data_IF_450643525217
#
_entry.id   IF_450643525217
#
_cell.length_a   1.000
_cell.length_b   1.000
_cell.length_c   1.000
_cell.angle_alpha   90.00
_cell.angle_beta   90.00
_cell.angle_gamma   90.00
#
_symmetry.space_group_name_H-M   'P 1'
#
loop_
_entity.id
_entity.type
_entity.pdbx_description
1 polymer ?
#
# COMPACT_ATOMS: atom_id res chain seq x y z
N UNK A 1 -41.45 -1.00 -43.82
CA UNK A 1 -40.55 -1.56 -43.45
C UNK A 1 -39.61 -0.53 -43.46
N UNK A 2 -39.73 1.26 -43.44
CA UNK A 2 -39.05 2.11 -43.09
C UNK A 2 -39.43 2.62 -41.48
N UNK A 3 -40.15 2.14 -40.55
CA UNK A 3 -40.54 2.32 -39.23
C UNK A 3 -38.93 0.81 -38.37
N UNK A 4 -39.46 0.15 -38.80
CA UNK A 4 -38.45 -1.35 -38.37
C UNK A 4 -37.27 -1.01 -37.99
N UNK A 5 -36.08 0.03 -39.02
CA UNK A 5 -35.01 0.12 -39.49
C UNK A 5 -34.05 1.44 -37.86
N UNK A 6 -35.63 2.22 -37.81
CA UNK A 6 -35.02 3.55 -36.56
C UNK A 6 -35.58 2.47 -35.57
N UNK A 7 -36.22 1.94 -35.31
CA UNK A 7 -36.57 1.26 -34.04
C UNK A 7 -35.18 0.13 -33.03
N UNK A 8 -34.61 -0.26 -34.52
CA UNK A 8 -32.92 -0.88 -34.16
C UNK A 8 -31.73 -0.28 -33.82
N UNK A 9 -31.98 1.24 -34.34
CA UNK A 9 -30.61 1.80 -34.28
C UNK A 9 -31.01 2.57 -32.66
N UNK A 10 -32.32 2.34 -32.03
CA UNK A 10 -32.24 2.97 -30.68
C UNK A 10 -31.89 2.17 -29.23
N UNK A 11 -31.46 0.69 -29.64
CA UNK A 11 -31.48 -0.27 -28.53
C UNK A 11 -30.42 -0.10 -28.37
N UNK A 12 -28.72 0.35 -29.19
CA UNK A 12 -27.40 0.07 -29.09
C UNK A 12 -26.95 1.70 -28.25
N UNK A 13 -27.84 2.04 -27.41
CA UNK A 13 -27.07 3.16 -26.80
C UNK A 13 -26.93 3.18 -25.61
N UNK A 14 -27.47 1.69 -24.91
CA UNK A 14 -27.92 1.79 -23.47
C UNK A 14 -26.62 0.93 -22.53
N UNK A 15 -25.08 0.63 -23.31
CA UNK A 15 -24.40 -0.22 -23.04
C UNK A 15 -23.10 0.14 -22.30
N UNK A 16 -23.14 1.73 -21.95
CA UNK A 16 -21.68 1.98 -21.65
C UNK A 16 -21.72 2.69 -20.53
N UNK A 17 -22.27 2.17 -19.06
CA UNK A 17 -22.07 2.23 -17.68
C UNK A 17 -20.90 1.45 -17.76
N UNK A 18 -19.53 2.01 -17.67
CA UNK A 18 -18.41 1.76 -16.79
C UNK A 18 -18.89 1.82 -15.66
N UNK A 19 -19.17 1.12 -14.41
CA UNK A 19 -18.68 0.76 -13.19
C UNK A 19 -17.71 1.71 -13.15
N UNK A 20 -17.76 3.25 -12.38
CA UNK A 20 -16.42 3.57 -11.74
C UNK A 20 -15.96 2.77 -10.45
N UNK A 21 -14.68 1.89 -10.55
CA UNK A 21 -14.38 0.91 -9.60
C UNK A 21 -13.99 2.26 -8.67
N UNK A 22 -14.43 1.74 -7.35
CA UNK A 22 -14.05 2.28 -6.21
C UNK A 22 -12.93 2.42 -6.39
N UNK A 23 -11.54 3.45 -6.10
CA UNK A 23 -10.32 3.27 -6.04
C UNK A 23 -9.90 4.15 -4.52
N UNK A 24 -10.64 4.45 -3.64
CA UNK A 24 -10.97 5.00 -2.70
C UNK A 24 -9.35 4.53 -1.18
N UNK A 25 -9.51 3.18 -1.70
CA UNK A 25 -8.70 2.51 -0.47
C UNK A 25 -7.85 1.84 -1.69
N UNK A 26 -7.66 2.04 -3.09
CA UNK A 26 -7.12 0.77 -3.92
C UNK A 26 -5.35 1.24 -3.86
N UNK A 27 -4.90 0.36 -4.11
CA UNK A 27 -3.21 0.37 -4.39
C UNK A 27 -2.75 0.33 -5.61
N UNK A 28 -2.39 1.35 -6.48
CA UNK A 28 -2.07 0.80 -7.79
C UNK A 28 -0.62 1.10 -7.84
N UNK A 29 0.20 0.77 -9.32
CA UNK A 29 1.46 1.30 -9.55
C UNK A 29 1.77 3.03 -9.04
N UNK A 30 0.81 3.86 -9.56
CA UNK A 30 1.18 5.01 -9.87
C UNK A 30 -0.03 5.60 -8.59
N UNK A 31 -1.13 5.43 -7.60
CA UNK A 31 -1.68 5.60 -7.04
C UNK A 31 -1.80 4.92 -5.63
N UNK A 32 -2.17 5.73 -4.53
CA UNK A 32 -2.70 4.75 -3.15
C UNK A 32 -3.70 5.67 -2.70
N UNK A 33 -5.20 5.19 -3.20
CA UNK A 33 -6.45 6.26 -2.76
C UNK A 33 -5.94 7.51 -3.75
N UNK A 34 -6.50 8.35 -2.82
CA UNK A 34 -5.95 9.66 -3.02
C UNK A 34 -4.53 10.59 -3.51
N UNK A 35 -3.91 9.34 -3.17
CA UNK A 35 -2.27 10.31 -3.10
C UNK A 35 -1.83 9.53 -4.75
N UNK A 36 -1.40 10.74 -5.52
CA UNK A 36 -0.83 10.06 -6.55
C UNK A 36 0.78 10.17 -6.20
N UNK A 37 1.12 9.06 -6.79
CA UNK A 37 3.16 8.93 -7.01
C UNK A 37 4.00 10.32 -7.07
N UNK A 38 3.03 11.19 -8.18
CA UNK A 38 3.78 12.43 -8.46
C UNK A 38 3.45 13.68 -7.30
N UNK A 39 2.56 13.19 -6.08
CA UNK A 39 1.68 14.29 -5.58
C UNK A 39 3.19 14.91 -5.07
N UNK A 40 3.52 16.34 -4.96
CA UNK A 40 4.46 17.06 -3.91
C UNK A 40 3.60 16.94 -2.38
N UNK A 41 4.64 16.99 -1.61
CA UNK A 41 4.68 16.86 0.03
C UNK A 41 3.70 17.92 0.51
N UNK A 42 3.93 19.30 -0.13
CA UNK A 42 3.52 20.59 -0.43
C UNK A 42 1.91 20.44 -0.16
N UNK A 43 0.73 19.94 -1.40
CA UNK A 43 0.10 19.56 -1.40
C UNK A 43 -1.03 18.71 -0.60
N UNK A 44 -0.17 18.03 0.12
CA UNK A 44 -0.85 17.12 0.85
C UNK A 44 -2.29 17.40 1.39
N UNK A 45 -1.81 18.47 1.79
CA UNK A 45 -3.16 19.32 3.09
C UNK A 45 -4.57 19.47 2.08
N UNK A 46 -4.28 19.63 0.78
CA UNK A 46 -5.01 19.75 -0.20
C UNK A 46 -5.75 18.73 -0.46
N UNK A 47 -4.81 17.32 -1.61
CA UNK A 47 -5.48 16.47 -1.26
C UNK A 47 -6.48 15.41 0.11
N UNK A 48 -5.72 16.07 0.91
CA UNK A 48 -6.50 15.45 2.26
C UNK A 48 -7.17 16.10 2.85
N UNK A 49 -7.88 17.17 1.76
CA UNK A 49 -8.73 18.36 2.97
C UNK A 49 -9.81 17.86 3.79
N UNK A 50 -10.54 16.76 3.31
CA UNK A 50 -11.72 16.62 3.91
C UNK A 50 -11.36 15.13 5.14
N UNK A 51 -9.99 14.84 5.43
CA UNK A 51 -9.53 14.41 6.29
C UNK A 51 -8.73 14.79 7.63
N UNK A 52 -8.11 14.51 8.21
CA UNK A 52 -7.59 14.96 9.69
C UNK A 52 -5.88 14.75 9.56
N UNK A 53 -5.04 15.46 9.34
CA UNK A 53 -3.60 15.80 8.55
C UNK A 53 -2.53 16.15 10.49
N UNK A 54 -2.17 15.16 10.69
CA UNK A 54 -0.77 14.95 11.78
C UNK A 54 0.50 15.38 11.58
N UNK A 55 0.93 16.20 11.47
CA UNK A 55 2.30 16.51 11.68
C UNK A 55 3.14 16.01 12.36
N UNK A 56 3.93 15.13 12.16
CA UNK A 56 4.82 14.51 12.91
C UNK A 56 6.24 15.04 12.92
N UNK A 57 6.68 15.70 13.81
CA UNK A 57 8.23 16.27 13.62
C UNK A 57 8.92 15.90 15.50
N UNK A 58 8.66 15.01 15.90
CA UNK A 58 9.06 14.07 17.23
C UNK A 58 10.29 13.48 16.49
N UNK A 59 10.63 13.21 15.48
CA UNK A 59 12.69 12.46 14.80
C UNK A 59 13.26 13.81 14.73
N UNK A 60 13.80 14.23 15.75
CA UNK A 60 14.65 14.95 15.51
C UNK A 60 15.69 14.48 15.58
N UNK A 61 16.31 13.05 15.57
CA UNK A 61 17.67 12.42 15.71
C UNK A 61 18.03 11.61 14.49
N UNK A 62 17.58 11.70 13.27
CA UNK A 62 18.18 11.51 12.67
C UNK A 62 18.48 12.19 11.11
N UNK A 63 19.48 12.40 10.32
CA UNK A 63 19.79 13.12 9.29
C UNK A 63 18.87 13.42 8.12
N UNK A 64 17.42 13.17 8.67
CA UNK A 64 16.30 13.44 7.34
C UNK A 64 15.48 13.90 8.54
N UNK A 65 15.58 15.32 8.34
CA UNK A 65 14.17 16.21 9.01
C UNK A 65 12.83 16.43 8.10
N UNK A 66 12.56 15.08 7.40
CA UNK A 66 11.21 15.29 6.98
C UNK A 66 10.27 14.92 7.90
N UNK A 67 9.78 16.03 7.89
CA UNK A 67 7.95 15.90 9.04
C UNK A 67 7.43 14.90 8.16
N UNK A 68 6.76 13.47 8.76
CA UNK A 68 6.00 12.70 8.81
C UNK A 68 4.50 13.17 8.50
N UNK A 69 3.78 12.63 7.64
CA UNK A 69 1.99 13.39 8.02
C UNK A 69 1.48 11.95 8.16
N UNK A 70 0.55 12.03 9.07
CA UNK A 70 -0.05 11.35 9.27
C UNK A 70 -1.95 11.14 8.86
N UNK A 71 -2.47 10.66 8.52
CA UNK A 71 -3.64 10.98 7.48
C UNK A 71 -4.46 10.27 8.42
N UNK A 72 -5.63 10.63 8.68
CA UNK A 72 -6.68 9.88 9.38
C UNK A 72 -7.92 10.38 8.97
N UNK A 73 -8.72 9.58 8.76
CA UNK A 73 -10.42 9.38 8.41
C UNK A 73 -11.24 10.50 9.20
N UNK A 74 -12.20 11.06 8.85
CA UNK A 74 -12.84 12.05 9.42
C UNK A 74 -13.53 10.79 10.67
N UNK A 75 -13.15 10.76 12.05
CA UNK A 75 -13.85 9.98 12.73
C UNK A 75 -12.64 9.22 13.51
N UNK A 76 -11.55 9.81 13.09
CA UNK A 76 -10.20 9.69 13.54
C UNK A 76 -9.34 8.05 13.24
N UNK A 77 -9.92 7.19 12.39
CA UNK A 77 -9.44 5.84 12.27
C UNK A 77 -7.81 6.29 11.11
N UNK A 78 -7.12 5.79 11.64
CA UNK A 78 -5.39 5.94 11.15
C UNK A 78 -5.32 5.36 9.74
N UNK A 79 -5.29 6.09 8.24
CA UNK A 79 -5.58 5.38 7.09
C UNK A 79 -3.85 5.96 6.72
N UNK A 80 -2.68 6.79 6.42
CA UNK A 80 -1.70 6.14 6.12
C UNK A 80 -0.60 7.29 6.91
N UNK A 81 0.54 6.97 6.81
CA UNK A 81 1.84 7.37 7.54
C UNK A 81 2.64 8.06 5.85
N UNK A 82 2.80 9.36 5.86
CA UNK A 82 3.79 9.74 4.52
C UNK A 82 4.85 9.91 4.80
N UNK A 83 5.77 9.91 4.28
CA UNK A 83 7.32 10.44 4.52
C UNK A 83 7.95 10.48 3.43
N UNK A 84 8.10 11.94 3.73
CA UNK A 84 8.43 12.96 2.02
C UNK A 84 10.25 12.65 2.25
N UNK A 85 10.10 12.81 0.67
CA UNK A 85 11.68 12.78 -0.06
C UNK A 85 12.66 13.71 0.50
N UNK A 86 14.08 13.70 1.13
CA UNK A 86 14.46 14.26 1.06
C UNK A 86 15.20 15.31 0.12
N UNK A 87 14.54 15.71 -1.32
CA UNK A 87 15.04 16.38 -2.48
C UNK A 87 14.08 17.78 -1.94
N UNK A 88 14.81 19.22 -2.56
CA UNK A 88 14.46 20.79 -2.78
C UNK A 88 13.05 20.19 -3.52
N UNK A 89 12.41 19.39 -3.63
CA UNK A 89 11.01 19.68 -4.01
C UNK A 89 10.78 18.36 -3.55
N UNK A 90 10.06 18.36 -2.39
CA UNK A 90 9.66 16.88 -1.86
C UNK A 90 8.59 16.23 -2.71
N UNK A 91 8.57 14.97 -3.26
CA UNK A 91 7.54 13.88 -3.07
C UNK A 91 7.44 13.42 -1.82
N UNK A 92 6.31 12.17 -1.93
CA UNK A 92 5.93 11.48 -1.12
C UNK A 92 6.96 9.70 -1.42
N UNK A 93 8.14 9.54 -0.84
CA UNK A 93 8.75 8.26 -0.97
C UNK A 93 8.75 7.52 -0.27
N UNK A 94 8.03 7.55 0.85
CA UNK A 94 7.40 6.08 1.34
C UNK A 94 6.30 6.65 2.39
N UNK A 95 4.95 5.22 2.08
CA UNK A 95 4.19 5.29 2.66
C UNK A 95 3.89 4.11 3.48
N UNK A 96 3.45 4.11 4.68
CA UNK A 96 3.23 3.16 5.54
C UNK A 96 1.68 3.11 5.31
N UNK A 97 1.03 2.04 5.23
CA UNK A 97 -0.29 1.43 5.30
C UNK A 97 -1.12 1.04 6.43
N UNK A 98 -2.01 1.89 7.21
CA UNK A 98 -2.22 2.09 8.56
C UNK A 98 -3.81 0.97 8.61
N UNK A 99 -4.69 0.92 7.83
CA UNK A 99 -5.94 0.75 7.55
C UNK A 99 -6.35 -0.52 6.47
N UNK A 100 -6.70 -1.66 7.40
CA UNK A 100 -6.79 -3.24 6.41
C UNK A 100 -7.88 -2.71 5.04
N UNK A 101 -8.70 -1.53 4.94
CA UNK A 101 -9.36 -1.64 3.79
C UNK A 101 -8.16 -1.37 2.53
N UNK A 102 -7.29 -0.76 2.45
CA UNK A 102 -6.02 -0.98 1.27
C UNK A 102 -5.74 -2.26 1.12
N UNK A 103 -6.22 -2.21 -0.36
CA UNK A 103 -5.09 -3.45 -1.09
C UNK A 103 -5.04 -3.17 -2.39
N UNK A 104 -4.04 -4.12 -2.49
CA UNK A 104 -3.36 -3.75 -4.09
C UNK A 104 -4.26 -3.98 -5.15
N UNK A 105 -4.08 -4.25 -6.14
CA UNK A 105 -4.68 -4.48 -7.58
C UNK A 105 -5.38 -5.89 -7.82
N UNK A 106 -4.36 -6.58 -7.14
CA UNK A 106 -4.34 -7.69 -6.76
C UNK A 106 -4.91 -8.72 -5.03
N UNK A 107 -5.61 -7.39 -4.47
CA UNK A 107 -6.37 -7.97 -3.61
C UNK A 107 -5.56 -8.11 -2.35
N UNK A 108 -4.24 -8.03 -2.00
CA UNK A 108 -3.52 -8.18 -1.26
C UNK A 108 -2.92 -6.73 -0.38
N UNK A 109 -3.66 -7.32 1.06
CA UNK A 109 -3.26 -6.00 2.06
C UNK A 109 -2.95 -6.37 3.32
N UNK A 110 -2.83 -5.26 4.30
CA UNK A 110 -2.63 -5.55 5.48
C UNK A 110 -3.65 -6.82 6.18
N UNK A 111 -4.42 -7.22 5.89
CA UNK A 111 -5.34 -8.06 6.52
C UNK A 111 -4.85 -9.64 6.15
N UNK A 112 -4.02 -9.97 4.71
CA UNK A 112 -3.91 -10.81 3.96
C UNK A 112 -2.70 -11.59 4.76
N UNK A 113 -2.41 -12.88 4.07
CA UNK A 113 -1.67 -14.02 4.96
C UNK A 113 -0.04 -13.93 3.69
N UNK A 114 0.90 -14.46 4.30
CA UNK A 114 2.31 -14.41 3.67
C UNK A 114 1.42 -15.44 1.99
N UNK A 115 0.49 -16.25 2.34
CA UNK A 115 -0.29 -17.17 1.53
C UNK A 115 -0.25 -16.20 0.24
N UNK A 116 -0.97 -15.54 0.87
CA UNK A 116 -1.75 -13.97 -0.48
C UNK A 116 -0.51 -12.95 -1.64
N UNK A 117 0.25 -13.09 -0.50
CA UNK A 117 1.34 -12.69 -1.31
C UNK A 117 2.02 -13.81 -2.07
N UNK A 118 2.64 -14.90 -1.71
CA UNK A 118 3.27 -15.49 -2.94
C UNK A 118 2.36 -16.25 -4.27
N UNK A 119 1.24 -16.47 -3.55
CA UNK A 119 -0.05 -16.77 -4.67
C UNK A 119 0.10 -15.30 -5.65
N UNK A 120 -0.13 -14.48 -5.58
CA UNK A 120 -0.29 -13.22 -5.97
C UNK A 120 1.12 -12.61 -7.22
N UNK A 121 1.98 -12.53 -5.92
CA UNK A 121 3.01 -12.14 -6.36
C UNK A 121 4.27 -12.86 -6.56
N UNK A 122 5.32 -12.43 -6.87
CA UNK A 122 6.72 -12.97 -7.32
C UNK A 122 7.48 -12.34 -6.25
N UNK A 123 7.92 -13.01 -5.25
CA UNK A 123 9.08 -12.27 -4.41
C UNK A 123 10.32 -12.30 -4.68
N UNK A 124 11.29 -10.71 -5.06
CA UNK A 124 12.43 -10.93 -5.30
C UNK A 124 13.04 -11.10 -4.31
N UNK A 125 12.90 -10.72 -2.99
CA UNK A 125 13.90 -10.55 -2.00
C UNK A 125 13.23 -11.04 -0.38
N UNK A 126 14.02 -11.68 0.33
CA UNK A 126 13.44 -11.65 2.14
C UNK A 126 14.80 -11.17 2.40
N UNK A 127 14.38 -9.89 3.41
CA UNK A 127 15.77 -9.43 4.52
C UNK A 127 15.13 -9.87 5.99
N UNK A 128 16.28 -10.64 5.95
CA UNK A 128 15.97 -10.75 7.79
C UNK A 128 16.48 -9.51 8.09
N UNK A 129 15.61 -9.36 9.67
CA UNK A 129 15.93 -8.44 10.66
C UNK A 129 16.00 -8.98 11.59
N UNK A 130 16.10 -8.04 12.92
CA UNK A 130 16.26 -8.64 14.62
C UNK A 130 14.79 -9.78 15.10
N UNK A 131 13.83 -8.51 14.67
CA UNK A 131 12.08 -9.00 14.58
C UNK A 131 11.50 -9.07 13.71
N UNK A 132 11.65 -9.43 12.93
CA UNK A 132 10.78 -9.21 11.29
C UNK A 132 11.91 -9.48 9.77
N UNK A 133 10.85 -10.21 9.49
CA UNK A 133 10.91 -10.38 7.52
C UNK A 133 10.82 -9.56 7.04
N UNK A 134 11.22 -9.09 6.22
CA UNK A 134 10.43 -8.10 4.85
C UNK A 134 10.69 -8.55 3.63
N UNK A 135 9.70 -9.12 3.02
CA UNK A 135 9.39 -9.46 1.62
C UNK A 135 9.34 -8.23 0.62
N UNK A 136 10.20 -7.94 -0.31
CA UNK A 136 10.09 -7.49 -1.47
C UNK A 136 9.73 -8.23 -2.94
N UNK A 137 8.72 -7.12 -3.33
CA UNK A 137 8.37 -7.63 -4.68
C UNK A 137 9.01 -7.55 -5.73
N UNK A 138 9.00 -8.20 -6.78
CA UNK A 138 9.49 -8.19 -8.27
C UNK A 138 9.15 -6.87 -9.19
N UNK A 139 7.35 -6.94 -8.99
CA UNK A 139 7.04 -5.83 -9.91
C UNK A 139 5.70 -5.37 -9.51
N UNK A 140 6.34 -4.83 -7.68
CA UNK A 140 5.54 -4.08 -7.07
C UNK A 140 6.21 -2.89 -6.39
N UNK A 141 6.24 -1.85 -5.94
CA UNK A 141 6.76 -0.87 -4.78
C UNK A 141 6.27 -1.31 -3.61
N UNK A 142 4.96 -2.13 -3.53
CA UNK A 142 4.64 -2.36 -1.90
C UNK A 142 5.38 -3.36 -1.57
N UNK A 143 5.71 -3.35 -0.42
CA UNK A 143 6.65 -4.64 0.50
C UNK A 143 5.81 -4.91 1.59
N UNK A 144 5.59 -6.33 2.31
CA UNK A 144 5.13 -6.65 3.53
C UNK A 144 6.01 -7.46 4.72
N UNK A 145 6.17 -6.86 6.07
CA UNK A 145 6.56 -7.16 6.99
C UNK A 145 5.78 -8.42 8.03
N UNK A 146 6.95 -8.83 8.26
CA UNK A 146 5.99 -10.35 9.24
C UNK A 146 6.84 -10.50 10.33
N UNK A 147 6.13 -10.09 11.57
CA UNK A 147 6.72 -10.51 12.59
C UNK A 147 7.57 -11.83 12.45
N UNK A 148 8.76 -11.95 13.45
CA UNK A 148 9.43 -13.63 13.38
C UNK A 148 8.41 -14.27 14.33
N UNK A 149 7.84 -14.00 15.56
CA UNK A 149 7.03 -14.40 15.99
C UNK A 149 5.66 -15.48 15.33
N UNK A 150 5.28 -14.80 14.34
CA UNK A 150 4.94 -15.87 13.04
C UNK A 150 5.37 -16.88 12.75
N UNK A 151 7.11 -17.13 12.91
CA UNK A 151 7.68 -18.30 12.68
C UNK A 151 7.57 -19.55 13.32
N UNK A 152 7.89 -20.69 12.42
CA UNK A 152 8.20 -21.63 13.62
C UNK A 152 9.75 -21.08 14.35
N UNK A 153 9.58 -22.04 16.02
CA UNK A 153 10.15 -21.49 16.84
C UNK A 153 11.69 -21.81 16.67
N UNK A 154 12.30 -22.33 16.02
CA UNK A 154 13.65 -22.55 15.47
C UNK A 154 14.33 -21.65 15.13
N UNK A 155 13.40 -20.34 14.37
CA UNK A 155 13.76 -19.11 13.40
C UNK A 155 13.41 -17.66 14.13
N UNK A 156 12.39 -17.95 15.25
CA UNK A 156 12.30 -16.69 15.75
C UNK A 156 13.67 -15.83 16.48
N UNK A 157 14.08 -16.96 16.98
CA UNK A 157 15.92 -16.28 17.59
C UNK A 157 16.68 -16.16 17.06
N UNK A 158 16.41 -16.21 15.62
CA UNK A 158 18.05 -17.06 14.75
C UNK A 158 17.78 -15.60 14.07
N UNK A 159 19.52 -14.69 14.97
CA UNK A 159 19.68 -13.82 14.40
C UNK A 159 20.58 -13.16 13.10
N UNK A 160 21.13 -14.53 12.64
CA UNK A 160 22.23 -14.53 11.73
C UNK A 160 21.67 -15.87 10.71
N UNK A 161 20.40 -16.04 10.40
CA UNK A 161 20.10 -17.08 9.53
C UNK A 161 18.86 -16.62 8.53
N UNK A 162 19.56 -16.35 7.02
CA UNK A 162 18.62 -15.98 6.00
C UNK A 162 17.47 -16.95 5.82
N UNK A 163 16.18 -16.28 6.38
CA UNK A 163 15.07 -17.07 6.06
C UNK A 163 14.52 -16.91 4.36
N UNK A 164 14.30 -18.32 4.25
CA UNK A 164 13.75 -18.50 2.78
C UNK A 164 12.00 -18.28 2.43
N UNK A 165 12.02 -18.00 1.83
CA UNK A 165 10.18 -18.17 1.39
C UNK A 165 9.53 -19.52 1.90
N UNK A 166 9.87 -20.40 1.48
CA UNK A 166 9.34 -21.65 2.09
C UNK A 166 9.48 -22.31 3.44
N UNK A 167 10.07 -21.65 4.03
CA UNK A 167 10.34 -21.25 5.72
C UNK A 167 9.30 -20.16 6.75
N UNK A 168 8.30 -19.56 5.74
CA UNK A 168 7.42 -18.67 6.47
C UNK A 168 5.94 -19.61 6.36
N UNK A 169 5.51 -19.87 7.29
CA UNK A 169 4.14 -20.62 7.17
C UNK A 169 3.27 -19.98 6.42
N UNK A 170 2.57 -20.70 5.55
CA UNK A 170 1.23 -20.08 4.74
C UNK A 170 0.04 -18.81 5.38
N UNK A 171 0.39 -19.37 6.52
CA UNK A 171 -1.18 -18.25 7.45
C UNK A 171 -0.24 -17.18 8.60
N UNK A 172 0.58 -16.62 8.21
CA UNK A 172 2.04 -16.00 8.82
C UNK A 172 0.87 -14.56 8.80
N UNK A 173 0.63 -13.89 9.34
CA UNK A 173 0.46 -12.52 9.56
C UNK A 173 1.08 -11.11 8.84
N UNK A 174 0.65 -10.35 8.04
CA UNK A 174 1.22 -9.31 7.41
C UNK A 174 1.10 -8.21 8.98
N UNK A 175 2.48 -8.04 9.54
CA UNK A 175 2.60 -6.87 10.15
C UNK A 175 2.18 -5.45 9.68
N UNK A 176 2.67 -5.00 8.71
CA UNK A 176 3.54 -3.91 8.20
C UNK A 176 2.86 -4.23 6.75
N UNK A 177 2.37 -3.29 5.90
CA UNK A 177 2.37 -3.19 4.19
C UNK A 177 2.96 -1.58 4.46
N UNK A 178 3.84 -1.38 3.45
CA UNK A 178 4.45 -0.32 2.54
C UNK A 178 4.73 -0.11 1.43
N UNK A 179 4.78 1.05 0.56
CA UNK A 179 4.95 1.22 -0.67
C UNK A 179 6.31 2.53 -0.68
N UNK A 180 7.09 2.23 -1.27
CA UNK A 180 8.07 2.66 -1.34
C UNK A 180 8.39 3.29 -2.83
N UNK A 181 8.37 4.86 -3.20
CA UNK A 181 8.33 4.84 -4.40
C UNK A 181 9.62 6.23 -4.74
N UNK A 182 10.19 5.36 -5.52
CA UNK A 182 11.60 5.95 -5.95
C UNK A 182 11.19 6.88 -7.14
#
# INVERSE_FOLDING_TARGET
MRYILIFSCLILVLSSCKEEKDTTFLITKDAIGKLDRISLARDIEVIYANDSIVKDSSIVNTSNNSKKFKIFEKGGKHLLTLTPSSDSIPTIENIRVEDKRFITEKGVGLASTFKDIKDNYSIRKIITSMNNVVILLKDSDAYFTISKEELPSSLRYASSVNIEAVQIPDDAKIKYMMVAWD
#
